data_IF_315816455248
#
_entry.id   IF_315816455248
#
_cell.length_a   1.000
_cell.length_b   1.000
_cell.length_c   1.000
_cell.angle_alpha   90.00
_cell.angle_beta   90.00
_cell.angle_gamma   90.00
#
_symmetry.space_group_name_H-M   'P 1'
#
loop_
_entity.id
_entity.type
_entity.pdbx_description
1 polymer ?
#
# COMPACT_ATOMS: atom_id res chain seq x y z
N UNK A 1 -20.22 -37.93 -10.25
CA UNK A 1 -20.20 -36.99 -9.31
C UNK A 1 -19.26 -36.42 -8.92
N UNK A 2 -18.66 -35.09 -9.20
CA UNK A 2 -17.88 -34.36 -8.38
C UNK A 2 -18.32 -33.48 -7.77
N UNK A 3 -18.14 -33.68 -6.50
CA UNK A 3 -18.77 -32.72 -4.98
C UNK A 3 -18.55 -31.32 -5.55
N UNK A 4 -19.64 -30.77 -5.13
CA UNK A 4 -19.24 -28.99 -5.40
C UNK A 4 -19.01 -28.99 -3.42
N UNK A 5 -17.58 -28.21 -3.95
CA UNK A 5 -17.23 -27.14 -2.22
C UNK A 5 -18.08 -26.97 -2.06
N UNK A 6 -18.45 -26.50 -0.60
CA UNK A 6 -19.52 -25.73 0.38
C UNK A 6 -18.68 -24.79 -0.36
N UNK A 7 -19.20 -23.32 -0.60
CA UNK A 7 -18.88 -22.25 -0.27
C UNK A 7 -19.28 -21.81 1.49
N UNK A 8 -18.25 -21.43 1.86
CA UNK A 8 -18.18 -21.49 3.45
C UNK A 8 -18.61 -19.84 2.68
N UNK A 9 -19.95 -19.72 3.96
CA UNK A 9 -20.09 -18.46 3.85
C UNK A 9 -19.20 -17.70 4.91
N UNK A 10 -18.25 -16.71 4.78
CA UNK A 10 -17.37 -16.28 5.17
C UNK A 10 -18.01 -14.96 5.92
N UNK A 11 -19.30 -14.77 5.47
CA UNK A 11 -19.38 -13.52 6.03
C UNK A 11 -20.27 -13.67 7.57
N UNK A 12 -19.14 -13.47 8.75
CA UNK A 12 -19.86 -13.03 9.94
C UNK A 12 -21.15 -12.00 10.36
N UNK A 13 -20.84 -10.70 9.20
CA UNK A 13 -21.75 -9.51 9.66
C UNK A 13 -21.49 -8.80 8.14
N UNK A 14 -22.61 -8.13 7.68
CA UNK A 14 -22.82 -7.23 6.95
C UNK A 14 -21.79 -6.25 6.93
N UNK A 15 -21.31 -5.45 5.49
CA UNK A 15 -20.30 -4.49 5.80
C UNK A 15 -21.11 -3.05 6.23
N UNK A 16 -22.22 -2.61 5.99
CA UNK A 16 -23.00 -2.10 6.96
C UNK A 16 -22.63 -2.19 8.24
N UNK A 17 -22.68 -3.65 9.16
CA UNK A 17 -22.27 -3.19 10.58
C UNK A 17 -21.09 -3.13 11.16
N UNK A 18 -19.90 -2.95 9.94
CA UNK A 18 -18.37 -2.92 10.35
C UNK A 18 -18.27 -1.46 10.05
N UNK A 19 -18.66 -0.77 8.76
CA UNK A 19 -18.13 0.52 8.86
C UNK A 19 -18.46 1.45 10.05
N UNK A 20 -19.05 1.61 10.91
CA UNK A 20 -19.71 2.91 11.88
C UNK A 20 -18.77 2.03 13.35
N UNK A 21 -18.33 0.57 13.23
CA UNK A 21 -17.38 0.42 14.09
C UNK A 21 -15.94 0.99 14.30
N UNK A 22 -15.53 1.39 12.64
CA UNK A 22 -13.84 1.56 12.79
C UNK A 22 -14.21 2.71 12.55
N UNK A 23 -15.47 4.23 12.85
CA UNK A 23 -15.52 4.83 12.23
C UNK A 23 -15.14 5.74 11.65
N UNK A 24 -15.55 4.71 10.27
CA UNK A 24 -15.51 5.27 8.63
C UNK A 24 -16.86 5.22 8.47
N UNK A 25 -16.95 6.90 7.57
CA UNK A 25 -18.15 7.12 6.43
C UNK A 25 -18.61 6.37 5.63
N UNK A 26 -19.96 5.72 5.07
CA UNK A 26 -19.71 5.49 3.98
C UNK A 26 -21.17 5.76 3.37
N UNK A 27 -21.52 5.95 2.12
CA UNK A 27 -22.80 6.22 1.55
C UNK A 27 -22.91 5.45 0.33
N UNK A 28 -23.97 4.67 0.16
CA UNK A 28 -24.51 4.12 -1.11
C UNK A 28 -25.80 4.65 -1.80
N UNK A 29 -25.72 4.31 -3.64
CA UNK A 29 -26.52 5.15 -4.30
C UNK A 29 -26.43 6.91 -4.51
N UNK A 30 -25.43 6.92 -4.42
CA UNK A 30 -25.02 8.56 -4.48
C UNK A 30 -25.48 8.72 -5.91
N UNK A 31 -26.77 9.05 -6.80
CA UNK A 31 -27.15 9.26 -7.92
C UNK A 31 -27.78 10.92 -7.78
N UNK A 32 -26.22 11.79 -7.28
CA UNK A 32 -26.07 12.99 -7.11
C UNK A 32 -25.16 13.37 -8.54
N UNK A 33 -25.38 15.03 -8.30
CA UNK A 33 -24.37 15.39 -9.17
C UNK A 33 -23.06 15.79 -8.74
N UNK A 34 -22.06 14.96 -8.78
CA UNK A 34 -20.84 15.47 -8.62
C UNK A 34 -20.32 16.39 -10.29
N UNK A 35 -19.63 17.53 -9.42
CA UNK A 35 -19.40 18.28 -10.14
C UNK A 35 -17.48 18.18 -9.95
N UNK A 36 -18.01 17.19 -10.32
CA UNK A 36 -16.54 16.52 -11.20
C UNK A 36 -15.67 17.60 -12.33
N UNK A 37 -14.96 17.87 -12.60
CA UNK A 37 -14.48 18.52 -13.64
C UNK A 37 -15.02 17.30 -15.03
N UNK A 38 -15.60 17.92 -15.65
CA UNK A 38 -16.18 17.10 -17.12
C UNK A 38 -14.68 16.83 -17.71
N UNK A 39 -13.78 17.81 -17.22
CA UNK A 39 -12.25 17.01 -18.22
C UNK A 39 -11.24 16.14 -17.46
N UNK A 40 -10.91 15.01 -18.08
CA UNK A 40 -10.23 14.37 -17.91
C UNK A 40 -8.12 15.17 -18.26
N UNK A 41 -8.60 15.97 -17.11
CA UNK A 41 -7.26 16.94 -16.99
C UNK A 41 -6.84 17.14 -15.56
N UNK A 42 -7.78 17.13 -14.72
CA UNK A 42 -7.22 17.26 -13.48
C UNK A 42 -6.42 15.60 -12.47
N UNK A 43 -5.68 15.20 -12.02
CA UNK A 43 -4.86 14.41 -11.77
C UNK A 43 -5.66 13.46 -10.55
N UNK A 44 -6.13 14.75 -9.43
CA UNK A 44 -6.57 13.56 -7.97
C UNK A 44 -7.67 15.07 -7.87
N UNK A 45 -9.04 14.27 -7.26
CA UNK A 45 -10.15 15.52 -6.92
C UNK A 45 -9.76 15.71 -5.54
N UNK A 46 -10.10 16.14 -4.75
CA UNK A 46 -9.95 16.49 -3.05
C UNK A 46 -11.77 16.17 -3.34
N UNK A 47 -11.98 15.87 -1.96
CA UNK A 47 -13.97 15.46 -1.82
C UNK A 47 -14.00 15.31 -0.36
N UNK A 48 -14.90 15.96 0.19
CA UNK A 48 -15.68 15.40 1.24
C UNK A 48 -16.90 15.18 1.52
N UNK A 49 -17.33 14.30 2.16
CA UNK A 49 -18.55 13.35 3.21
C UNK A 49 -18.77 14.35 4.49
N UNK A 50 -19.86 14.80 4.23
CA UNK A 50 -20.63 16.11 4.86
C UNK A 50 -22.16 15.61 5.34
N UNK A 51 -22.25 15.45 6.52
CA UNK A 51 -23.64 15.68 6.95
C UNK A 51 -24.58 17.00 7.44
N UNK A 52 -25.57 17.41 7.09
CA UNK A 52 -25.99 18.37 7.08
C UNK A 52 -25.91 18.86 8.48
N UNK A 53 -25.71 20.28 8.49
CA UNK A 53 -25.09 20.95 9.38
C UNK A 53 -23.94 20.63 10.22
N UNK A 54 -23.02 19.90 9.51
CA UNK A 54 -21.42 19.68 10.00
C UNK A 54 -20.89 21.25 8.29
N UNK A 55 -19.96 21.86 9.38
CA UNK A 55 -18.66 22.66 8.05
C UNK A 55 -17.00 22.01 8.56
N UNK A 56 -16.86 21.43 7.78
CA UNK A 56 -15.37 20.87 7.58
C UNK A 56 -14.74 21.29 6.22
N UNK A 57 -13.21 21.61 6.83
CA UNK A 57 -12.68 21.93 5.74
C UNK A 57 -11.66 21.46 4.83
N UNK A 58 -11.61 20.74 3.75
CA UNK A 58 -11.10 20.02 2.90
C UNK A 58 -9.41 20.50 3.31
N UNK A 59 -9.24 19.03 3.97
CA UNK A 59 -7.49 19.13 3.96
C UNK A 59 -7.41 18.27 2.78
N UNK A 60 -5.78 18.69 2.38
CA UNK A 60 -4.90 17.62 1.47
C UNK A 60 -3.83 16.92 2.31
N UNK A 61 -4.56 15.55 2.29
CA UNK A 61 -3.87 14.29 2.29
C UNK A 61 -2.79 14.08 1.93
N UNK A 62 -1.91 14.44 1.28
CA UNK A 62 -0.90 14.08 0.29
C UNK A 62 0.51 15.19 1.10
N UNK A 63 -0.05 15.83 1.75
CA UNK A 63 1.32 16.97 2.46
C UNK A 63 1.66 16.68 3.38
N UNK A 64 0.99 15.58 4.24
CA UNK A 64 0.84 14.70 5.78
C UNK A 64 2.54 13.58 5.41
N UNK A 65 2.83 13.36 6.16
CA UNK A 65 3.87 11.79 6.42
C UNK A 65 2.35 10.35 6.55
N UNK A 66 1.67 10.19 5.85
CA UNK A 66 0.58 9.29 5.81
C UNK A 66 1.70 7.51 6.51
N UNK A 67 2.73 7.60 5.97
CA UNK A 67 3.09 6.34 6.71
C UNK A 67 3.67 6.28 7.73
N UNK A 68 3.79 7.60 8.16
CA UNK A 68 4.46 7.24 9.97
C UNK A 68 3.15 7.42 11.21
N UNK A 69 2.25 7.83 10.34
CA UNK A 69 0.85 7.20 10.59
C UNK A 69 0.58 5.87 10.80
N UNK A 70 1.19 5.29 9.67
CA UNK A 70 0.47 3.77 10.01
C UNK A 70 0.97 2.48 10.08
N UNK A 71 2.54 3.03 10.46
CA UNK A 71 3.75 2.21 10.56
C UNK A 71 3.40 1.62 12.14
N UNK A 72 4.61 0.47 12.36
CA UNK A 72 4.75 0.37 13.67
C UNK A 72 5.54 0.34 14.51
N UNK A 73 5.07 0.22 15.60
CA UNK A 73 6.08 1.29 16.64
C UNK A 73 7.26 0.19 17.44
N UNK A 74 6.14 -0.78 17.46
CA UNK A 74 7.80 -1.96 18.11
C UNK A 74 7.75 -3.20 16.90
N UNK A 75 9.06 -3.25 16.75
CA UNK A 75 9.90 -4.89 16.53
C UNK A 75 9.44 -6.05 16.20
N UNK A 76 8.64 -6.93 15.61
CA UNK A 76 8.08 -7.96 15.84
C UNK A 76 9.01 -9.02 15.00
N UNK A 77 9.15 -9.94 15.40
CA UNK A 77 9.83 -11.00 14.91
C UNK A 77 9.06 -12.60 14.62
N UNK A 78 8.53 -12.52 13.22
CA UNK A 78 7.91 -13.74 13.14
C UNK A 78 9.11 -15.20 12.57
N UNK A 79 8.62 -16.37 12.87
CA UNK A 79 9.31 -17.29 12.42
C UNK A 79 10.78 -17.46 13.39
N UNK A 80 11.10 -17.64 14.20
CA UNK A 80 11.95 -17.12 15.02
C UNK A 80 12.85 -18.52 14.98
N UNK A 81 14.43 -18.52 14.79
CA UNK A 81 15.27 -19.24 14.40
C UNK A 81 15.35 -20.34 13.18
N UNK A 82 14.24 -19.72 12.43
CA UNK A 82 14.19 -20.24 10.79
C UNK A 82 15.60 -19.42 9.75
N UNK A 83 15.97 -19.83 8.84
CA UNK A 83 16.57 -19.46 7.79
C UNK A 83 16.36 -19.16 6.29
N UNK A 84 16.30 -18.37 5.62
CA UNK A 84 17.11 -17.29 5.39
C UNK A 84 15.92 -16.26 6.86
N UNK A 85 16.77 -15.23 6.86
CA UNK A 85 16.86 -13.82 8.06
C UNK A 85 16.64 -12.52 6.49
N UNK A 86 15.27 -12.32 7.45
CA UNK A 86 14.80 -11.28 6.27
C UNK A 86 14.27 -9.63 7.24
N UNK A 87 14.89 -8.65 7.34
CA UNK A 87 13.89 -7.62 7.76
C UNK A 87 12.96 -6.79 6.67
N UNK A 88 11.62 -6.53 6.86
CA UNK A 88 10.58 -6.16 6.32
C UNK A 88 10.23 -4.69 7.22
N UNK A 89 10.54 -3.19 6.21
CA UNK A 89 9.99 -2.02 6.74
C UNK A 89 8.78 -2.07 6.49
N UNK A 90 7.74 -1.52 7.95
CA UNK A 90 6.39 -1.43 7.94
C UNK A 90 6.03 -0.14 7.19
N UNK A 91 5.75 0.26 6.07
CA UNK A 91 5.44 1.23 5.42
C UNK A 91 3.95 1.58 4.66
N UNK A 92 2.99 0.33 5.77
CA UNK A 92 1.88 0.00 5.13
C UNK A 92 0.75 -1.14 6.12
N UNK A 93 -0.26 -1.32 6.39
CA UNK A 93 -1.25 -1.90 6.84
C UNK A 93 -1.39 -3.27 5.97
N UNK A 94 -0.75 -3.59 4.63
CA UNK A 94 -0.81 -5.37 4.11
C UNK A 94 -0.46 -6.10 4.39
N UNK A 95 -1.34 -6.34 5.10
CA UNK A 95 -0.25 -8.51 6.22
C UNK A 95 -0.14 -9.28 5.38
N UNK A 96 -0.56 -9.00 4.08
CA UNK A 96 -0.50 -9.74 3.37
C UNK A 96 1.29 -10.75 2.81
N UNK A 97 1.89 -9.42 2.16
CA UNK A 97 3.43 -9.37 2.09
C UNK A 97 4.17 -10.75 3.42
N UNK A 98 3.86 -9.93 4.73
CA UNK A 98 4.51 -10.74 5.89
C UNK A 98 3.93 -12.10 5.73
N UNK A 99 2.69 -12.80 5.89
CA UNK A 99 2.22 -13.58 5.95
C UNK A 99 2.82 -14.50 4.76
N UNK A 100 3.13 -13.92 3.34
CA UNK A 100 3.41 -15.29 2.24
C UNK A 100 4.85 -15.17 2.85
N UNK A 101 5.90 -14.31 3.41
CA UNK A 101 7.20 -14.04 3.88
C UNK A 101 6.97 -15.36 4.99
N UNK A 102 6.54 -15.30 6.33
CA UNK A 102 6.20 -15.79 7.04
C UNK A 102 5.88 -17.65 6.18
N UNK A 103 5.20 -17.75 5.43
CA UNK A 103 5.05 -19.31 4.84
C UNK A 103 5.75 -19.43 4.30
N UNK A 104 6.61 -18.85 3.18
CA UNK A 104 7.70 -19.11 3.00
C UNK A 104 8.87 -19.71 4.04
N UNK A 105 8.79 -20.47 5.10
CA UNK A 105 9.66 -20.37 6.36
C UNK A 105 11.30 -19.44 6.46
N UNK A 106 10.75 -18.05 5.84
CA UNK A 106 11.96 -17.09 6.79
C UNK A 106 11.50 -16.42 7.88
N UNK A 107 12.85 -16.17 8.64
CA UNK A 107 12.72 -15.58 9.82
C UNK A 107 12.65 -14.03 9.46
N UNK A 108 11.06 -13.60 10.14
CA UNK A 108 10.73 -12.29 9.06
C UNK A 108 11.03 -11.37 10.57
N UNK A 109 11.66 -10.26 10.34
CA UNK A 109 12.06 -9.13 11.74
C UNK A 109 10.86 -8.14 10.84
N UNK A 110 9.89 -7.22 11.43
CA UNK A 110 9.55 -6.13 10.94
C UNK A 110 9.83 -5.02 11.90
N UNK A 111 10.11 -4.05 11.26
CA UNK A 111 10.99 -3.10 11.92
C UNK A 111 10.33 -1.70 11.17
N UNK A 112 9.94 -0.58 12.36
CA UNK A 112 9.32 0.51 11.66
C UNK A 112 9.73 1.14 10.69
N UNK A 113 9.03 2.13 9.75
CA UNK A 113 9.75 2.64 8.57
C UNK A 113 11.13 3.63 8.35
N UNK A 114 11.59 3.99 9.42
CA UNK A 114 12.17 4.94 10.41
C UNK A 114 13.53 4.36 10.61
N UNK A 115 13.99 2.67 10.85
CA UNK A 115 14.79 1.84 12.08
C UNK A 115 15.92 2.06 10.96
N UNK A 116 16.76 2.68 11.39
CA UNK A 116 18.59 2.54 11.40
C UNK A 116 19.16 0.96 11.33
N UNK A 117 19.18 0.31 10.40
CA UNK A 117 19.87 -0.81 10.08
C UNK A 117 21.39 -0.91 10.63
N UNK A 118 22.08 0.32 10.04
CA UNK A 118 23.60 0.18 10.35
C UNK A 118 23.77 0.29 11.38
N UNK A 119 23.10 1.05 12.50
CA UNK A 119 23.18 0.85 14.08
C UNK A 119 22.62 -0.43 14.37
N UNK A 120 21.92 -1.22 13.87
CA UNK A 120 21.50 -2.04 14.70
C UNK A 120 22.71 -3.33 14.50
N UNK A 121 22.69 -4.64 15.42
CA UNK A 121 23.18 -5.81 15.78
C UNK A 121 22.58 -7.18 15.03
N UNK A 122 21.26 -6.16 13.99
CA UNK A 122 20.51 -7.14 13.72
C UNK A 122 21.52 -8.33 11.99
N UNK A 123 21.57 -9.54 12.19
CA UNK A 123 21.83 -10.03 11.18
C UNK A 123 20.77 -10.44 10.16
N UNK A 124 21.00 -9.99 9.05
CA UNK A 124 19.71 -10.20 7.81
C UNK A 124 20.76 -10.56 6.78
N UNK A 125 19.99 -11.49 5.54
CA UNK A 125 20.64 -12.16 4.14
C UNK A 125 19.62 -10.94 3.30
N UNK A 126 18.77 -10.35 3.91
CA UNK A 126 17.98 -9.60 2.45
C UNK A 126 16.89 -8.74 3.42
N UNK A 127 16.17 -7.48 2.64
CA UNK A 127 15.23 -6.69 3.33
C UNK A 127 13.82 -6.57 2.25
N UNK A 128 12.83 -6.26 2.86
CA UNK A 128 11.83 -6.08 1.96
C UNK A 128 11.19 -4.54 2.49
N UNK A 129 10.68 -4.16 1.50
CA UNK A 129 9.76 -3.01 2.06
C UNK A 129 8.21 -2.88 1.89
N UNK A 130 7.09 -2.86 2.51
CA UNK A 130 5.91 -3.38 2.43
C UNK A 130 5.19 -2.03 2.26
N UNK A 131 4.83 -2.01 0.81
CA UNK A 131 4.36 -0.93 0.07
C UNK A 131 2.98 -0.94 0.26
N UNK A 132 2.18 0.41 0.81
CA UNK A 132 0.87 0.84 0.38
C UNK A 132 0.94 2.23 0.38
N UNK A 133 1.64 3.02 1.11
CA UNK A 133 1.57 4.40 0.92
C UNK A 133 3.06 4.48 0.11
N UNK A 134 3.11 5.11 -0.85
CA UNK A 134 4.45 5.76 -1.54
C UNK A 134 4.21 7.00 -1.24
N UNK A 135 3.73 7.29 -0.22
CA UNK A 135 3.54 8.53 -0.04
C UNK A 135 4.70 9.73 0.57
N UNK A 136 5.64 9.87 -0.62
CA UNK A 136 6.81 10.97 -0.74
C UNK A 136 7.68 10.99 0.21
N UNK A 137 7.91 9.92 1.31
CA UNK A 137 9.07 9.10 1.92
C UNK A 137 9.69 8.45 0.66
N UNK A 138 10.76 8.87 0.34
CA UNK A 138 12.26 8.50 0.45
C UNK A 138 12.68 7.01 0.58
N UNK A 139 11.64 6.29 0.65
CA UNK A 139 12.01 4.78 0.70
C UNK A 139 12.95 3.90 -0.43
N UNK A 140 14.19 3.85 -0.22
CA UNK A 140 14.90 3.32 -1.37
C UNK A 140 15.20 3.94 -2.28
N UNK A 141 14.02 4.70 -3.11
CA UNK A 141 14.75 5.20 -4.94
C UNK A 141 15.24 6.11 -4.50
N UNK A 142 15.63 6.96 -3.71
CA UNK A 142 16.48 7.72 -3.17
C UNK A 142 18.00 7.65 -2.91
N UNK A 143 18.17 5.84 -2.65
CA UNK A 143 19.06 5.42 -2.16
C UNK A 143 20.27 5.38 -3.88
N UNK A 144 19.53 5.15 -5.10
CA UNK A 144 19.52 5.08 -6.25
C UNK A 144 19.49 6.87 -6.79
N UNK A 145 19.35 7.85 -6.05
CA UNK A 145 19.52 8.94 -6.65
C UNK A 145 17.76 9.30 -7.64
N UNK A 146 16.53 8.67 -7.15
CA UNK A 146 15.46 8.44 -8.33
C UNK A 146 15.08 9.15 -8.16
N UNK A 147 14.36 10.21 -8.65
CA UNK A 147 13.21 11.04 -8.46
C UNK A 147 11.84 10.73 -8.48
N UNK A 148 10.87 10.48 -7.94
CA UNK A 148 9.18 10.36 -7.89
C UNK A 148 8.28 11.71 -8.58
N UNK A 149 7.66 11.06 -9.54
CA UNK A 149 6.38 12.21 -9.84
C UNK A 149 5.16 11.33 -9.47
N UNK A 150 4.05 12.13 -9.54
CA UNK A 150 2.65 12.12 -8.81
C UNK A 150 2.08 12.28 -10.85
N UNK A 151 1.64 10.86 -10.86
CA UNK A 151 1.23 10.31 -11.72
C UNK A 151 -0.05 11.24 -12.30
N UNK A 152 -0.65 11.68 -13.18
CA UNK A 152 -2.29 12.22 -13.50
C UNK A 152 -3.33 11.14 -12.71
N UNK A 153 -3.52 9.69 -13.24
CA UNK A 153 -4.28 9.25 -13.06
C UNK A 153 -4.38 7.96 -12.15
N UNK A 154 -3.06 7.47 -10.91
CA UNK A 154 -2.93 6.47 -10.93
C UNK A 154 -2.93 5.71 -11.40
N UNK A 155 -2.14 4.64 -10.33
CA UNK A 155 -2.99 3.00 -11.01
C UNK A 155 -3.63 2.13 -10.26
N UNK A 156 -5.03 2.15 -9.96
CA UNK A 156 -5.38 2.13 -8.89
C UNK A 156 -6.67 1.12 -9.31
N UNK A 157 -6.32 -0.71 -9.57
CA UNK A 157 -7.85 -1.91 -9.61
C UNK A 157 -6.69 -3.24 -9.70
N UNK A 158 -7.20 -4.04 -10.15
CA UNK A 158 -6.83 -5.27 -10.05
C UNK A 158 -6.18 -6.28 -11.19
N UNK A 159 -6.33 -5.46 -12.49
CA UNK A 159 -6.23 -5.74 -13.96
C UNK A 159 -5.15 -5.05 -14.63
N UNK A 160 -4.30 -4.25 -13.54
CA UNK A 160 -3.29 -3.42 -14.26
C UNK A 160 -1.61 -4.54 -14.94
N UNK A 161 -1.50 -4.42 -16.51
CA UNK A 161 -0.58 -5.38 -17.14
C UNK A 161 0.73 -4.74 -16.51
N UNK A 162 2.06 -5.53 -16.35
CA UNK A 162 3.12 -5.41 -16.08
C UNK A 162 3.87 -6.01 -17.18
N UNK A 163 5.18 -5.58 -18.10
CA UNK A 163 5.94 -6.30 -19.29
C UNK A 163 7.19 -6.38 -18.07
N UNK A 164 7.20 -7.78 -17.77
CA UNK A 164 9.12 -8.25 -17.55
C UNK A 164 9.77 -7.63 -18.46
N UNK A 165 10.63 -6.60 -18.91
CA UNK A 165 11.37 -6.42 -20.05
C UNK A 165 12.44 -7.48 -20.33
N UNK A 166 12.72 -8.20 -19.39
CA UNK A 166 13.97 -9.17 -19.72
C UNK A 166 13.49 -10.66 -20.36
N UNK A 167 12.06 -11.22 -19.92
CA UNK A 167 12.26 -12.31 -20.32
C UNK A 167 10.42 -12.18 -21.09
N UNK A 168 10.49 -10.68 -21.65
CA UNK A 168 8.97 -10.56 -22.50
C UNK A 168 7.83 -11.20 -22.34
N UNK A 169 7.71 -11.48 -20.77
CA UNK A 169 6.23 -11.84 -20.15
C UNK A 169 5.69 -10.91 -19.77
N UNK A 170 4.23 -10.84 -20.43
CA UNK A 170 3.28 -9.57 -19.51
C UNK A 170 2.57 -10.54 -18.34
N UNK A 171 2.12 -9.79 -17.79
CA UNK A 171 1.79 -10.26 -15.91
C UNK A 171 0.22 -9.33 -15.47
N UNK A 172 -0.36 -9.75 -15.52
CA UNK A 172 -1.94 -9.15 -14.45
C UNK A 172 -1.11 -8.49 -13.25
N UNK A 173 -1.43 -7.57 -12.33
CA UNK A 173 -0.84 -7.25 -11.42
C UNK A 173 -1.86 -6.03 -10.65
N UNK A 174 -2.00 -6.45 -9.47
CA UNK A 174 -3.11 -5.42 -8.22
C UNK A 174 -2.31 -4.30 -8.27
N UNK A 175 -2.33 -3.07 -8.39
CA UNK A 175 -1.96 -1.92 -8.17
C UNK A 175 -2.56 -0.44 -7.29
N UNK A 176 -2.10 0.26 -6.36
CA UNK A 176 -2.70 1.07 -5.67
C UNK A 176 -1.83 2.19 -5.52
N UNK A 177 -1.46 2.49 -6.27
CA UNK A 177 -0.42 3.55 -6.36
C UNK A 177 -0.20 4.93 -7.09
N UNK A 178 -0.19 6.24 -6.50
CA UNK A 178 0.07 7.38 -7.15
C UNK A 178 1.15 7.97 -7.51
N UNK A 179 2.30 7.67 -7.53
CA UNK A 179 3.54 8.28 -7.69
C UNK A 179 3.88 6.57 -8.55
N UNK A 180 4.78 6.99 -9.56
CA UNK A 180 5.98 6.59 -10.36
C UNK A 180 7.45 7.00 -10.50
N UNK A 181 8.60 6.25 -10.31
CA UNK A 181 9.52 6.08 -10.40
C UNK A 181 9.86 7.18 -11.80
N UNK A 182 10.75 8.26 -11.70
CA UNK A 182 11.32 9.07 -13.46
C UNK A 182 12.31 8.04 -14.03
N UNK A 183 12.32 7.40 -14.95
CA UNK A 183 13.32 7.06 -15.31
C UNK A 183 14.24 7.35 -16.12
N UNK A 184 14.14 8.50 -15.96
CA UNK A 184 15.70 9.43 -17.03
C UNK A 184 16.55 9.62 -15.47
N UNK A 185 16.17 9.82 -14.56
CA UNK A 185 16.48 9.50 -13.18
C UNK A 185 17.23 8.73 -12.27
N UNK A 186 17.44 7.44 -13.42
CA UNK A 186 18.07 6.23 -13.09
C UNK A 186 19.37 5.82 -13.35
N UNK A 187 20.30 6.27 -12.28
CA UNK A 187 21.59 5.28 -12.62
C UNK A 187 21.78 4.57 -13.54
N UNK A 188 22.65 4.84 -14.20
CA UNK A 188 23.12 3.21 -14.99
C UNK A 188 24.37 2.42 -13.68
N UNK A 189 23.93 1.87 -13.38
CA UNK A 189 23.92 0.42 -12.11
C UNK A 189 24.24 -0.93 -12.75
#
# INVERSE_FOLDING_TARGET
MVGLCPIRRSAARSLCWRIPLLAATAYLDVKGAFNLPKSFDVSAVLGKVVFEGQTTEIVEPNKANLVAEVTVEEVTVYNKGASPKFISFRCGKKHNIGRYLSYMEVELTVVPYDYDLPDSELQYEGFSINNDLLTRLQNRALVAGVTTDKLKYGNCGMNQSCIDIRSTRCCVTSQSQEYSLNSSTLSEG
#
